data_IF_432615042547
#
_entry.id   IF_432615042547
#
_cell.length_a   1.000
_cell.length_b   1.000
_cell.length_c   1.000
_cell.angle_alpha   90.00
_cell.angle_beta   90.00
_cell.angle_gamma   90.00
#
_symmetry.space_group_name_H-M   'P 1'
#
loop_
_entity.id
_entity.type
_entity.pdbx_description
1 polymer ?
#
# COMPACT_ATOMS: atom_id res chain seq x y z
N UNK A 1 -2.04 -6.90 -4.20
CA UNK A 1 -1.76 -5.82 -3.39
C UNK A 1 -0.95 -6.84 -2.52
N UNK A 2 0.99 -6.99 -1.88
CA UNK A 2 1.37 -7.54 -1.40
C UNK A 2 2.16 -7.00 -0.03
N UNK A 3 2.77 -7.90 0.65
CA UNK A 3 3.47 -7.19 1.73
C UNK A 3 2.61 -5.83 2.69
N UNK A 4 3.85 -4.99 2.70
CA UNK A 4 3.10 -3.33 3.28
C UNK A 4 2.27 -2.67 3.66
N UNK A 5 2.11 -3.00 2.15
CA UNK A 5 0.77 -1.98 1.33
C UNK A 5 -0.55 -2.51 1.67
N UNK A 6 -0.98 -4.07 1.64
CA UNK A 6 -1.73 -4.69 1.57
C UNK A 6 -2.18 -4.91 3.52
N UNK A 7 -1.10 -5.08 4.25
CA UNK A 7 -0.92 -4.71 5.68
C UNK A 7 -1.90 -3.49 6.20
N UNK A 8 -1.25 -2.09 5.82
CA UNK A 8 -1.67 -0.78 6.03
C UNK A 8 -3.52 -0.78 6.08
N UNK A 9 -3.24 -1.02 4.34
CA UNK A 9 -4.81 -1.01 3.96
C UNK A 9 -5.81 -1.72 4.50
N UNK A 10 -5.46 -2.94 5.10
CA UNK A 10 -6.01 -3.58 5.88
C UNK A 10 -6.28 -3.22 7.28
N UNK A 11 -5.12 -2.45 8.15
CA UNK A 11 -5.48 -2.13 8.99
C UNK A 11 -6.23 -1.07 9.19
N UNK A 12 -5.79 -0.01 8.41
CA UNK A 12 -6.92 0.93 7.89
C UNK A 12 -7.85 1.03 7.80
N UNK A 13 -8.42 0.02 6.88
CA UNK A 13 -9.99 -0.52 7.23
C UNK A 13 -10.76 -0.75 7.97
N UNK A 14 -10.09 -1.62 8.68
CA UNK A 14 -10.18 -1.92 10.16
C UNK A 14 -10.48 -0.89 10.88
N UNK A 15 -9.71 0.17 11.01
CA UNK A 15 -9.59 1.38 11.81
C UNK A 15 -10.70 2.20 11.64
N UNK A 16 -10.83 2.54 9.98
CA UNK A 16 -12.36 3.23 9.76
C UNK A 16 -13.68 2.75 10.33
N UNK A 17 -13.79 1.39 10.21
CA UNK A 17 -14.63 0.62 10.44
C UNK A 17 -15.03 0.98 11.98
N UNK A 18 -14.34 0.73 12.96
CA UNK A 18 -14.30 0.35 14.13
C UNK A 18 -14.46 2.02 14.59
N UNK A 19 -13.75 3.48 14.09
CA UNK A 19 -14.46 4.49 14.17
C UNK A 19 -15.61 4.79 13.88
N UNK A 20 -16.36 4.48 12.50
CA UNK A 20 -17.14 4.55 12.18
C UNK A 20 -18.41 3.64 13.01
N UNK A 21 -18.08 2.81 13.21
CA UNK A 21 -19.35 1.41 14.17
C UNK A 21 -19.31 1.69 14.98
N UNK A 22 -18.19 1.68 15.74
CA UNK A 22 -17.79 1.98 17.46
C UNK A 22 -17.28 0.08 17.91
N UNK A 23 -17.85 -0.99 16.96
CA UNK A 23 -17.36 -2.06 16.92
C UNK A 23 -15.90 -2.62 16.82
N UNK A 24 -15.16 -3.08 18.06
CA UNK A 24 -14.51 -3.97 17.54
C UNK A 24 -13.46 -4.93 16.56
N UNK A 25 -13.36 -4.39 15.47
CA UNK A 25 -13.02 -5.72 14.51
C UNK A 25 -11.37 -6.53 14.93
N UNK A 26 -11.22 -7.46 14.76
CA UNK A 26 -9.36 -8.17 15.01
C UNK A 26 -9.35 -8.11 13.52
N UNK A 27 -8.17 -7.92 14.09
CA UNK A 27 -7.19 -7.65 12.56
C UNK A 27 -6.13 -8.84 12.75
N UNK A 28 -5.85 -9.57 11.75
CA UNK A 28 -5.34 -10.86 11.74
C UNK A 28 -4.17 -10.71 10.72
N UNK A 29 -2.91 -10.76 11.31
CA UNK A 29 -1.87 -10.52 10.24
C UNK A 29 -1.66 -11.60 9.54
N UNK A 30 -1.06 -11.39 8.59
CA UNK A 30 -0.20 -12.66 7.21
C UNK A 30 0.32 -13.56 8.08
N UNK A 31 0.56 -14.95 7.76
CA UNK A 31 1.05 -16.15 8.34
C UNK A 31 2.51 -15.94 8.70
N UNK A 32 3.66 -14.92 7.55
CA UNK A 32 5.10 -14.55 8.01
C UNK A 32 4.79 -13.73 8.77
N UNK A 33 4.01 -12.67 9.53
CA UNK A 33 4.06 -12.03 10.67
C UNK A 33 4.24 -12.71 11.85
N UNK A 34 5.16 -12.40 12.56
CA UNK A 34 5.28 -12.64 13.98
C UNK A 34 4.20 -11.58 15.15
N UNK A 35 4.30 -10.77 15.12
CA UNK A 35 4.05 -9.39 16.00
C UNK A 35 4.00 -8.58 15.09
N UNK A 36 2.79 -7.53 15.78
CA UNK A 36 2.49 -6.12 15.03
C UNK A 36 2.42 -5.38 16.73
N UNK A 37 3.76 -4.25 16.83
CA UNK A 37 3.61 -3.05 18.17
C UNK A 37 3.70 -1.62 17.02
N UNK A 38 3.48 -0.98 18.44
CA UNK A 38 3.34 0.43 18.22
C UNK A 38 3.96 1.42 19.19
N UNK A 39 4.68 2.33 18.80
CA UNK A 39 5.53 3.26 19.40
C UNK A 39 4.72 4.24 19.71
N UNK A 40 4.07 5.14 20.45
CA UNK A 40 3.30 6.01 20.27
C UNK A 40 4.46 6.74 21.16
N UNK A 41 4.22 8.58 21.19
CA UNK A 41 4.88 9.47 21.88
C UNK A 41 3.85 9.69 22.95
N UNK A 42 4.60 9.55 24.31
CA UNK A 42 3.83 9.86 25.93
C UNK A 42 4.07 11.04 26.25
N UNK A 43 3.95 11.44 27.36
CA UNK A 43 4.37 12.54 28.08
C UNK A 43 5.24 12.96 28.68
N UNK A 44 6.02 13.87 28.22
CA UNK A 44 7.49 14.28 28.58
C UNK A 44 8.40 13.49 27.26
N UNK A 45 8.00 13.39 26.43
CA UNK A 45 9.20 12.57 25.38
C UNK A 45 9.54 11.12 25.86
N UNK A 46 8.73 10.70 26.79
CA UNK A 46 8.80 8.74 26.35
C UNK A 46 8.38 8.60 25.61
N UNK A 47 8.50 7.55 24.78
CA UNK A 47 7.80 6.47 24.15
C UNK A 47 7.28 5.14 25.39
N UNK A 48 5.61 4.89 24.77
CA UNK A 48 5.15 3.93 24.92
C UNK A 48 5.29 2.84 24.04
N UNK A 49 4.90 1.50 24.19
CA UNK A 49 5.09 0.45 23.14
C UNK A 49 3.49 -0.16 23.69
N UNK A 50 3.09 -0.42 22.57
CA UNK A 50 1.44 -0.89 22.32
C UNK A 50 2.03 -2.48 21.83
N UNK A 51 1.39 -3.29 22.12
CA UNK A 51 1.56 -4.93 22.04
C UNK A 51 0.92 -4.89 21.08
N UNK A 52 -0.20 -4.38 20.45
CA UNK A 52 -1.10 -4.84 19.53
C UNK A 52 -1.76 -3.60 18.52
N UNK A 53 -2.17 -4.40 17.23
CA UNK A 53 -3.43 -3.33 16.84
C UNK A 53 -4.78 -2.92 17.78
N UNK A 54 -5.24 -3.92 18.69
CA UNK A 54 -6.10 -3.27 19.52
C UNK A 54 -5.69 -2.48 20.38
N UNK A 55 -4.43 -2.32 20.94
CA UNK A 55 -4.05 -1.51 22.11
C UNK A 55 -3.84 0.02 21.45
N UNK A 56 -2.90 -0.86 20.51
CA UNK A 56 -3.40 0.99 19.43
C UNK A 56 -4.27 1.47 19.11
N UNK A 57 -5.36 0.86 18.49
CA UNK A 57 -7.36 1.40 18.40
C UNK A 57 -7.34 1.83 19.37
N UNK A 58 -7.12 1.11 20.88
CA UNK A 58 -7.96 1.21 22.19
C UNK A 58 -7.00 2.83 22.46
N UNK A 59 -5.63 3.01 22.54
CA UNK A 59 -4.90 4.06 22.32
C UNK A 59 -5.49 5.42 21.66
N UNK A 60 -5.66 5.09 19.95
CA UNK A 60 -6.54 6.30 19.14
C UNK A 60 -7.45 6.62 19.66
N UNK A 61 -8.80 6.17 20.01
CA UNK A 61 -9.80 6.22 20.35
C UNK A 61 -9.82 7.22 21.41
N UNK A 62 -8.83 6.91 22.59
CA UNK A 62 -8.63 8.32 23.91
C UNK A 62 -8.03 9.65 23.26
N UNK A 63 -8.01 9.63 22.19
CA UNK A 63 -7.46 10.81 21.86
C UNK A 63 -8.55 11.50 20.51
N UNK A 64 -9.67 11.47 20.53
CA UNK A 64 -10.85 11.98 19.96
C UNK A 64 -10.12 12.47 18.41
N UNK A 65 -10.28 11.36 17.38
CA UNK A 65 -9.69 11.40 16.29
C UNK A 65 -11.16 11.38 15.21
N UNK A 66 -10.36 12.29 14.18
CA UNK A 66 -11.17 12.60 13.11
C UNK A 66 -11.22 11.55 11.93
N UNK A 67 -10.23 11.34 11.52
CA UNK A 67 -9.93 10.80 10.33
C UNK A 67 -8.35 10.12 9.76
N UNK A 68 -8.07 8.86 9.06
CA UNK A 68 -7.54 7.74 9.15
C UNK A 68 -7.17 7.83 7.46
N UNK A 69 -6.08 7.78 7.24
CA UNK A 69 -5.66 7.56 5.51
C UNK A 69 -4.41 7.14 5.69
N UNK A 70 -4.10 6.67 4.49
CA UNK A 70 -2.55 5.99 3.84
C UNK A 70 -2.00 6.93 3.01
N UNK A 71 -0.74 7.06 3.37
CA UNK A 71 0.07 7.67 2.33
C UNK A 71 0.96 6.75 1.86
N UNK A 72 1.11 6.34 0.41
CA UNK A 72 2.13 5.73 0.00
C UNK A 72 2.73 6.55 -0.92
N UNK A 73 4.27 7.04 -0.94
CA UNK A 73 4.86 7.48 -1.97
C UNK A 73 4.76 6.85 -3.26
N UNK A 74 4.04 7.86 -4.28
CA UNK A 74 3.79 7.48 -5.98
C UNK A 74 4.92 7.36 -6.46
N UNK A 75 6.10 8.20 -6.35
CA UNK A 75 6.98 8.12 -6.98
C UNK A 75 8.11 6.86 -6.86
N UNK A 76 8.18 5.75 -6.65
CA UNK A 76 9.49 5.15 -6.45
C UNK A 76 10.19 5.35 -7.51
N UNK A 77 11.58 5.58 -6.46
CA UNK A 77 13.02 5.42 -7.86
C UNK A 77 13.01 4.27 -8.07
N UNK A 78 13.12 3.02 -7.55
CA UNK A 78 13.32 2.07 -7.86
C UNK A 78 12.28 0.87 -7.24
N UNK A 79 11.42 0.11 -8.41
CA UNK A 79 10.45 -0.54 -8.53
C UNK A 79 10.78 -2.16 -8.15
N UNK A 80 12.02 -2.27 -8.54
CA UNK A 80 12.70 -3.74 -8.37
C UNK A 80 12.99 -3.87 -6.76
N UNK A 81 13.44 -3.26 -6.05
CA UNK A 81 13.23 -2.87 -4.46
C UNK A 81 11.99 -3.03 -3.84
N UNK A 82 10.89 -3.11 -4.51
CA UNK A 82 9.26 -3.26 -3.88
C UNK A 82 9.37 -4.59 -3.27
N UNK A 83 10.03 -5.85 -3.02
CA UNK A 83 9.80 -6.63 -3.04
C UNK A 83 10.49 -7.00 -1.71
N UNK A 84 11.55 -5.80 -1.36
CA UNK A 84 12.20 -6.06 0.06
C UNK A 84 11.36 -5.34 1.57
N UNK A 85 11.55 -5.78 2.29
CA UNK A 85 11.11 -4.80 3.51
C UNK A 85 11.88 -3.31 3.90
N UNK A 86 10.89 -2.49 3.99
CA UNK A 86 11.11 -1.25 4.16
C UNK A 86 11.58 -0.28 3.31
N UNK A 87 11.57 -1.05 1.83
CA UNK A 87 11.80 -0.13 0.86
C UNK A 87 10.79 0.78 0.23
N UNK A 88 9.15 0.41 0.56
CA UNK A 88 8.02 1.24 0.58
C UNK A 88 7.62 2.15 1.96
N UNK A 89 8.00 3.57 1.10
CA UNK A 89 7.62 5.06 1.85
C UNK A 89 6.12 5.32 2.54
N UNK A 90 5.95 3.99 3.22
CA UNK A 90 4.18 3.65 3.27
C UNK A 90 3.70 4.19 4.96
N UNK A 91 2.69 5.02 4.74
CA UNK A 91 2.55 5.76 6.31
C UNK A 91 0.86 4.88 6.65
N UNK A 92 1.12 5.43 7.78
CA UNK A 92 -0.82 5.39 8.55
C UNK A 92 -0.87 7.03 8.77
N UNK A 93 -1.38 7.78 8.45
CA UNK A 93 -1.83 9.07 9.00
C UNK A 93 -2.63 9.44 9.52
N UNK A 94 -2.78 9.92 10.52
CA UNK A 94 -4.46 10.02 11.83
C UNK A 94 -4.37 11.41 11.96
N UNK A 95 -5.39 11.96 11.36
CA UNK A 95 -6.37 13.26 11.43
C UNK A 95 -6.51 13.50 12.56
N UNK A 96 -6.25 13.96 14.10
CA UNK A 96 -7.35 14.36 15.26
C UNK A 96 -8.42 15.79 14.96
N UNK A 97 -9.63 15.57 16.08
CA UNK A 97 -10.30 16.82 15.72
C UNK A 97 -9.62 18.36 16.25
N UNK A 98 -8.75 18.53 17.26
CA UNK A 98 -7.48 19.43 17.32
C UNK A 98 -6.87 19.56 16.08
N UNK A 99 -7.36 18.99 14.82
CA UNK A 99 -6.33 19.78 13.80
C UNK A 99 -4.35 18.79 13.91
N UNK A 100 -4.33 18.07 15.39
CA UNK A 100 -3.39 17.96 14.58
C UNK A 100 -3.14 16.86 13.92
N UNK A 101 -2.09 16.70 13.15
CA UNK A 101 -1.67 14.82 11.75
C UNK A 101 -0.60 14.64 12.69
N UNK A 102 -1.11 12.93 12.93
CA UNK A 102 0.08 12.07 13.33
C UNK A 102 0.55 11.17 12.04
N UNK A 103 1.76 10.61 11.96
CA UNK A 103 2.10 9.54 11.22
C UNK A 103 2.41 8.38 11.90
N UNK A 104 2.23 7.08 11.24
CA UNK A 104 3.16 6.47 11.91
C UNK A 104 3.33 5.42 10.71
N UNK A 105 5.06 5.00 10.82
CA UNK A 105 5.97 4.07 9.81
C UNK A 105 5.94 2.98 10.43
N UNK A 106 5.66 2.02 9.88
CA UNK A 106 6.17 0.34 9.77
C UNK A 106 8.04 0.36 9.71
N UNK A 107 8.28 -0.43 10.46
CA UNK A 107 9.67 -0.69 10.71
C UNK A 107 9.71 -2.16 10.42
N UNK A 108 10.44 -2.97 9.83
CA UNK A 108 10.33 -4.61 9.83
C UNK A 108 11.37 -5.14 10.23
N UNK A 109 11.47 -5.98 11.07
CA UNK A 109 12.62 -7.27 11.59
C UNK A 109 12.50 -8.12 11.24
N UNK A 110 13.36 -8.89 10.92
CA UNK A 110 12.91 -10.00 10.81
C UNK A 110 13.60 -11.08 11.82
N UNK A 111 13.22 -12.11 12.84
CA UNK A 111 13.98 -12.73 13.34
C UNK A 111 13.59 -14.32 12.71
N UNK A 112 14.95 -14.62 12.51
CA UNK A 112 16.07 -15.52 11.68
C UNK A 112 15.48 -16.77 12.91
N UNK A 113 15.21 -17.24 14.08
CA UNK A 113 14.75 -18.40 14.68
C UNK A 113 13.62 -18.65 14.86
N UNK A 114 12.71 -17.83 14.21
CA UNK A 114 11.06 -18.23 14.28
C UNK A 114 10.95 -17.86 12.92
N UNK A 115 11.42 -17.59 11.99
CA UNK A 115 11.98 -16.96 10.48
C UNK A 115 10.51 -16.54 9.82
N UNK A 116 9.99 -15.45 10.65
CA UNK A 116 8.97 -14.43 10.66
C UNK A 116 9.19 -13.19 10.98
N UNK A 117 8.58 -12.47 10.71
CA UNK A 117 8.46 -10.49 10.83
C UNK A 117 8.18 -10.09 11.97
N UNK A 118 8.10 -9.70 12.76
CA UNK A 118 8.26 -8.57 14.00
C UNK A 118 7.97 -7.38 13.01
N UNK A 119 7.07 -6.53 13.34
CA UNK A 119 6.51 -4.98 12.64
C UNK A 119 6.65 -4.26 13.58
N UNK A 120 6.91 -3.30 14.24
CA UNK A 120 6.69 -1.97 15.05
C UNK A 120 6.44 -0.73 14.16
N UNK A 121 5.65 0.07 14.20
CA UNK A 121 4.97 1.60 13.80
C UNK A 121 5.13 2.41 14.59
N UNK A 122 6.37 3.29 14.55
CA UNK A 122 6.58 4.53 15.00
C UNK A 122 6.39 5.41 15.28
N UNK A 123 5.69 6.33 15.95
CA UNK A 123 4.94 7.38 15.68
C UNK A 123 5.68 8.74 15.87
N UNK A 124 5.27 9.16 14.39
CA UNK A 124 6.43 10.89 14.00
C UNK A 124 5.34 11.98 14.12
N UNK A 125 6.04 13.17 14.48
CA UNK A 125 5.27 14.16 14.18
C UNK A 125 5.25 14.76 12.93
N UNK A 126 4.10 15.28 11.87
CA UNK A 126 4.15 15.55 10.89
C UNK A 126 5.04 17.42 10.74
N UNK A 127 5.81 17.56 10.28
CA UNK A 127 6.54 18.96 10.10
C UNK A 127 5.70 19.72 8.58
N UNK A 128 5.51 19.03 7.56
CA UNK A 128 4.49 19.65 6.73
C UNK A 128 3.06 18.43 6.10
N UNK A 129 2.07 19.11 6.57
CA UNK A 129 0.97 18.19 6.36
C UNK A 129 0.51 18.08 4.83
N UNK A 130 1.13 19.21 3.70
CA UNK A 130 0.46 19.64 2.56
C UNK A 130 0.89 17.88 1.90
N UNK A 131 1.91 17.72 1.82
CA UNK A 131 2.78 16.60 1.35
C UNK A 131 0.87 15.32 1.24
N UNK A 132 0.12 15.25 2.19
CA UNK A 132 -0.48 14.60 2.66
C UNK A 132 -2.10 14.80 1.58
N UNK A 133 -2.35 15.70 1.22
CA UNK A 133 -3.12 16.54 0.55
C UNK A 133 -3.22 16.16 -1.27
N UNK A 134 -1.76 15.62 -1.83
CA UNK A 134 -1.95 15.78 -3.04
C UNK A 134 -1.98 13.76 -3.14
N UNK A 135 -2.53 13.39 -2.43
CA UNK A 135 -3.23 11.42 -2.84
C UNK A 135 -4.11 11.59 -3.32
N UNK A 136 -4.96 12.84 -3.84
CA UNK A 136 -6.44 12.97 -3.93
C UNK A 136 -6.98 13.18 -5.34
N UNK A 137 -5.86 13.07 -6.79
CA UNK A 137 -5.75 13.25 -8.09
C UNK A 137 -5.37 11.56 -8.38
N UNK A 138 -6.57 10.64 -8.50
CA UNK A 138 -6.66 9.42 -9.03
C UNK A 138 -7.20 9.73 -10.70
N UNK A 139 -6.74 9.39 -11.61
CA UNK A 139 -7.56 9.51 -13.14
C UNK A 139 -7.66 7.93 -13.28
N UNK A 140 -8.57 7.46 -13.50
CA UNK A 140 -8.87 6.15 -13.90
C UNK A 140 -8.58 5.79 -15.67
N UNK A 141 -8.45 6.52 -16.21
CA UNK A 141 -8.56 6.79 -17.72
C UNK A 141 -7.25 6.68 -17.89
N UNK A 142 -6.29 6.99 -17.06
CA UNK A 142 -4.92 7.11 -17.33
C UNK A 142 -4.29 5.66 -16.75
N UNK A 143 -5.15 4.99 -15.56
CA UNK A 143 -4.84 3.33 -15.18
C UNK A 143 -5.23 2.95 -16.49
N UNK A 144 -6.13 2.90 -16.91
CA UNK A 144 -6.66 2.06 -17.85
C UNK A 144 -5.69 1.70 -19.11
N UNK A 145 -5.20 2.95 -19.34
CA UNK A 145 -4.20 2.97 -20.69
C UNK A 145 -3.08 2.65 -20.10
N UNK A 146 -2.56 2.66 -18.54
CA UNK A 146 -1.32 2.13 -18.14
C UNK A 146 -1.61 0.41 -18.66
N UNK A 147 -2.78 -0.01 -17.77
CA UNK A 147 -2.79 -1.47 -17.64
C UNK A 147 -2.85 -1.87 -19.19
N UNK A 148 -3.63 -1.56 -20.15
CA UNK A 148 -3.25 -1.93 -21.93
C UNK A 148 -2.09 -1.78 -22.25
N UNK A 149 -1.18 -0.59 -21.90
CA UNK A 149 -0.06 -0.87 -22.72
C UNK A 149 0.81 -1.47 -22.06
N UNK A 150 1.16 -1.94 -20.89
CA UNK A 150 1.95 -2.94 -20.10
C UNK A 150 1.38 -4.35 -20.03
N UNK A 151 0.33 -4.18 -20.82
CA UNK A 151 -0.19 -5.81 -20.97
C UNK A 151 0.15 -6.07 -22.60
N UNK A 152 -0.23 -5.39 -23.53
CA UNK A 152 0.51 -5.17 -24.83
C UNK A 152 1.87 -5.73 -24.84
N UNK A 153 2.91 -4.79 -23.93
CA UNK A 153 4.23 -4.80 -23.62
C UNK A 153 4.79 -5.90 -22.97
N UNK A 154 3.87 -6.42 -22.12
CA UNK A 154 4.34 -8.09 -21.56
C UNK A 154 4.36 -9.26 -22.99
N UNK A 155 3.00 -8.92 -23.72
CA UNK A 155 3.11 -10.06 -25.04
C UNK A 155 4.84 -9.90 -25.63
N UNK A 156 4.31 -8.72 -25.97
CA UNK A 156 5.21 -8.40 -27.10
C UNK A 156 7.12 -8.89 -26.67
N UNK A 157 7.10 -8.75 -25.24
CA UNK A 157 8.53 -9.62 -24.50
C UNK A 157 8.32 -11.17 -24.44
N UNK A 158 6.92 -11.51 -24.33
CA UNK A 158 7.28 -12.97 -24.65
C UNK A 158 6.61 -13.04 -22.87
N UNK A 159 6.36 -12.27 -22.18
CA UNK A 159 6.05 -12.73 -20.42
C UNK A 159 4.48 -12.73 -20.71
N UNK A 160 3.88 -14.14 -21.25
CA UNK A 160 2.12 -13.96 -21.50
C UNK A 160 1.59 -13.99 -19.92
N UNK A 161 2.06 -14.50 -19.61
CA UNK A 161 1.25 -14.55 -17.92
C UNK A 161 1.00 -13.37 -17.25
N UNK A 162 2.19 -12.37 -17.39
CA UNK A 162 1.97 -10.95 -16.99
C UNK A 162 0.84 -10.53 -17.66
N UNK A 163 1.01 -10.08 -19.32
CA UNK A 163 0.31 -9.69 -20.14
C UNK A 163 -1.28 -10.37 -19.52
N UNK A 164 -1.82 -11.04 -19.04
CA UNK A 164 -3.01 -12.02 -18.92
C UNK A 164 -3.34 -11.14 -17.93
N UNK A 165 -2.45 -10.93 -16.34
CA UNK A 165 -2.91 -10.36 -14.99
C UNK A 165 -3.08 -8.68 -15.62
N UNK A 166 -2.43 -8.05 -16.37
CA UNK A 166 -2.83 -6.86 -16.56
C UNK A 166 -4.01 -6.62 -17.69
N UNK A 167 -4.07 -7.37 -18.35
CA UNK A 167 -5.72 -7.23 -19.38
C UNK A 167 -6.75 -7.68 -18.04
N UNK A 168 -6.77 -9.01 -17.51
CA UNK A 168 -7.30 -8.96 -16.20
C UNK A 168 -8.04 -7.54 -15.10
N UNK A 169 -7.22 -7.08 -14.69
CA UNK A 169 -6.61 -5.73 -13.74
C UNK A 169 -7.61 -4.79 -14.98
N UNK A 170 -7.52 -4.87 -16.36
CA UNK A 170 -8.27 -3.84 -16.65
C UNK A 170 -9.35 -4.02 -16.87
N UNK A 171 -10.15 -5.28 -17.10
CA UNK A 171 -11.43 -6.03 -17.30
C UNK A 171 -11.84 -4.71 -15.83
N UNK A 172 -11.44 -5.86 -14.96
CA UNK A 172 -11.60 -5.62 -13.21
C UNK A 172 -11.98 -4.21 -13.09
N UNK A 173 -11.20 -3.18 -13.60
CA UNK A 173 -11.46 -2.00 -13.81
C UNK A 173 -12.61 -1.22 -14.36
N UNK A 174 -12.93 -1.38 -15.33
CA UNK A 174 -13.91 -1.30 -16.42
C UNK A 174 -15.09 -1.89 -15.45
N UNK A 175 -15.24 -2.54 -14.70
CA UNK A 175 -16.66 -3.33 -14.25
C UNK A 175 -17.03 -2.16 -13.51
N UNK A 176 -18.51 -1.89 -13.66
CA UNK A 176 -19.63 -1.31 -13.46
C UNK A 176 -20.67 -2.09 -12.25
N UNK A 177 -20.63 -3.66 -12.08
CA UNK A 177 -21.30 -4.23 -11.45
C UNK A 177 -20.65 -4.49 -10.07
N UNK A 178 -20.06 -4.03 -8.97
CA UNK A 178 -19.49 -4.39 -8.05
C UNK A 178 -20.24 -3.51 -6.75
N UNK A 179 -20.92 -3.64 -5.63
CA UNK A 179 -21.41 -3.73 -4.63
C UNK A 179 -20.96 -2.56 -3.47
N UNK A 180 -19.94 -2.26 -4.07
CA UNK A 180 -19.70 -0.48 -3.17
C UNK A 180 -18.38 0.14 -3.91
N UNK A 181 -18.40 1.20 -3.63
CA UNK A 181 -18.06 2.19 -4.70
C UNK A 181 -16.09 2.30 -4.58
N UNK A 182 -15.37 2.59 -5.50
CA UNK A 182 -14.48 2.13 -5.54
C UNK A 182 -13.77 1.03 -6.05
N UNK A 183 -14.52 -0.29 -5.33
CA UNK A 183 -13.85 -1.82 -4.88
C UNK A 183 -13.34 -2.20 -6.69
N UNK A 184 -14.00 -1.69 -7.19
CA UNK A 184 -13.40 -2.29 -8.97
C UNK A 184 -11.98 -1.63 -8.89
N UNK A 185 -11.59 -0.23 -8.57
CA UNK A 185 -10.49 0.70 -8.78
C UNK A 185 -9.41 -0.22 -8.00
N UNK A 186 -9.67 -0.40 -6.63
CA UNK A 186 -9.25 -1.30 -5.95
C UNK A 186 -8.45 -2.57 -5.60
N UNK A 187 -9.45 -3.70 -6.46
CA UNK A 187 -9.03 -4.60 -7.01
C UNK A 187 -8.53 -4.91 -8.41
N UNK A 188 -8.55 -3.63 -9.32
CA UNK A 188 -7.59 -3.54 -10.43
C UNK A 188 -6.46 -3.61 -9.67
N UNK A 189 -5.84 -2.24 -9.14
CA UNK A 189 -4.67 -1.96 -8.77
C UNK A 189 -3.92 -3.03 -7.73
N UNK A 190 -5.21 -4.22 -7.20
CA UNK A 190 -4.31 -5.37 -5.99
C UNK A 190 -4.03 -6.06 -7.38
N UNK A 191 -4.96 -6.64 -8.43
CA UNK A 191 -3.94 -7.55 -9.32
C UNK A 191 -2.96 -7.31 -9.84
N UNK A 192 -2.87 -6.18 -10.38
CA UNK A 192 -1.59 -5.63 -11.06
C UNK A 192 -0.17 -5.14 -9.97
N UNK A 193 -0.57 -5.36 -9.20
CA UNK A 193 0.50 -5.33 -7.93
C UNK A 193 1.39 -6.36 -8.18
N UNK A 194 2.01 -6.91 -8.81
CA UNK A 194 3.07 -7.73 -9.23
C UNK A 194 4.65 -7.72 -9.38
N UNK A 195 4.58 -6.81 -8.61
CA UNK A 195 6.61 -6.41 -8.04
C UNK A 195 6.66 -7.09 -6.88
N UNK A 196 8.00 -7.40 -6.67
CA UNK A 196 8.33 -8.08 -5.71
C UNK A 196 10.17 -9.02 -5.99
N UNK A 197 9.71 -10.31 -5.37
CA UNK A 197 11.03 -11.02 -5.25
C UNK A 197 11.03 -11.72 -6.58
N UNK A 198 11.78 -13.24 -6.71
CA UNK A 198 11.41 -14.13 -7.31
C UNK A 198 10.07 -14.66 -8.13
N UNK A 199 10.30 -14.63 -9.43
CA UNK A 199 8.83 -14.76 -10.50
C UNK A 199 7.41 -13.37 -10.21
N UNK A 200 8.41 -12.35 -9.75
CA UNK A 200 7.94 -11.21 -9.82
C UNK A 200 7.92 -10.78 -11.26
N UNK A 201 6.77 -9.11 -11.56
CA UNK A 201 7.37 -8.38 -12.25
C UNK A 201 8.79 -7.80 -13.04
N UNK A 202 9.51 -7.87 -11.73
CA UNK A 202 10.72 -7.00 -12.34
C UNK A 202 11.74 -8.09 -11.72
N UNK A 203 11.81 -9.38 -12.33
CA UNK A 203 12.20 -10.82 -12.24
C UNK A 203 12.30 -11.14 -14.14
N UNK A 204 11.71 -12.45 -14.55
CA UNK A 204 11.95 -13.01 -15.77
C UNK A 204 11.71 -12.09 -16.49
N UNK A 205 10.67 -10.99 -16.83
CA UNK A 205 10.03 -9.63 -17.48
C UNK A 205 11.56 -9.20 -18.03
N UNK A 206 12.23 -8.50 -16.76
CA UNK A 206 12.69 -7.49 -16.38
C UNK A 206 14.11 -8.02 -17.69
N UNK A 207 14.48 -9.73 -17.55
CA UNK A 207 15.53 -10.16 -18.09
C UNK A 207 14.91 -10.23 -19.25
N UNK A 208 13.94 -10.36 -20.22
CA UNK A 208 12.92 -10.39 -21.34
C UNK A 208 13.51 -9.55 -22.08
N UNK A 209 12.87 -8.45 -21.71
CA UNK A 209 12.86 -6.82 -21.59
C UNK A 209 14.49 -6.50 -22.06
N UNK A 210 15.07 -7.02 -21.43
CA UNK A 210 16.77 -6.58 -21.79
C UNK A 210 17.49 -7.33 -22.99
N UNK A 211 16.72 -8.34 -23.46
CA UNK A 211 17.52 -9.45 -24.37
C UNK A 211 17.04 -8.93 -25.49
N UNK A 212 15.76 -8.00 -25.72
CA UNK A 212 15.02 -7.14 -26.80
C UNK A 212 15.59 -5.96 -26.74
N UNK A 213 16.00 -5.19 -25.88
CA UNK A 213 16.83 -3.73 -26.01
C UNK A 213 15.53 -3.15 -25.76
N UNK A 214 14.53 -3.38 -24.77
CA UNK A 214 13.21 -2.81 -24.38
C UNK A 214 13.20 -2.44 -22.94
N UNK A 215 14.48 -1.98 -22.52
CA UNK A 215 14.81 -1.75 -20.56
C UNK A 215 13.86 -0.02 -20.16
N UNK A 216 14.33 0.82 -21.44
CA UNK A 216 13.89 1.82 -21.41
C UNK A 216 12.42 1.81 -20.83
N UNK A 217 11.53 0.94 -21.61
CA UNK A 217 9.91 0.82 -21.84
C UNK A 217 9.62 -0.05 -21.20
N UNK A 218 10.41 -0.89 -20.63
CA UNK A 218 9.89 -1.62 -19.18
C UNK A 218 10.19 -0.95 -17.98
N UNK A 219 11.26 0.01 -17.61
CA UNK A 219 11.04 1.04 -16.48
C UNK A 219 9.84 1.78 -16.69
N UNK A 220 10.05 2.87 -17.92
CA UNK A 220 8.86 3.75 -18.17
C UNK A 220 7.38 3.22 -17.68
N UNK A 221 6.90 1.90 -18.36
CA UNK A 221 5.39 1.33 -17.82
C UNK A 221 5.72 0.75 -16.42
N UNK A 222 6.70 0.28 -15.83
CA UNK A 222 6.97 -0.06 -14.33
C UNK A 222 6.69 0.72 -13.48
N UNK A 223 7.68 1.80 -13.69
CA UNK A 223 7.28 3.13 -12.91
C UNK A 223 5.88 3.58 -13.21
N UNK A 224 5.26 3.51 -14.11
CA UNK A 224 4.02 3.98 -14.55
C UNK A 224 2.80 3.52 -13.76
N UNK A 225 2.76 2.13 -13.75
CA UNK A 225 1.95 1.26 -12.84
C UNK A 225 1.99 1.15 -11.89
N UNK A 226 3.48 1.33 -11.06
CA UNK A 226 3.26 1.17 -9.44
C UNK A 226 3.09 2.95 -9.48
N UNK A 227 3.02 3.76 -9.72
CA UNK A 227 2.61 5.12 -9.58
C UNK A 227 0.71 4.55 -9.46
N UNK A 228 -0.27 4.27 -10.43
CA UNK A 228 -1.34 4.20 -10.70
C UNK A 228 -1.30 3.05 -9.56
N UNK A 229 -1.04 2.26 -8.84
CA UNK A 229 -1.54 0.92 -8.29
C UNK A 229 -1.56 1.94 -6.98
N UNK A 230 -0.82 2.79 -6.59
CA UNK A 230 -0.78 3.25 -5.21
C UNK A 230 -1.48 4.71 -5.31
N UNK A 231 -1.79 5.67 -5.87
CA UNK A 231 -2.95 6.54 -6.54
C UNK A 231 -3.73 5.95 -5.97
N UNK A 232 -4.26 4.96 -6.75
CA UNK A 232 -5.60 4.10 -6.80
C UNK A 232 -6.01 3.52 -5.70
N UNK A 233 -5.25 3.00 -4.61
CA UNK A 233 -5.09 2.51 -3.10
C UNK A 233 -5.39 3.68 -2.10
N UNK A 234 -4.63 4.64 -2.49
CA UNK A 234 -5.21 5.76 -1.92
C UNK A 234 -6.32 6.42 -1.72
N UNK A 235 -6.63 6.87 -3.31
CA UNK A 235 -7.91 6.90 -3.27
C UNK A 235 -9.02 6.48 -2.74
N UNK A 236 -9.10 5.09 -2.79
CA UNK A 236 -10.13 4.26 -2.59
C UNK A 236 -10.02 4.22 -0.86
N UNK A 237 -8.99 4.26 -0.59
CA UNK A 237 -9.31 3.64 1.06
C UNK A 237 -9.16 5.23 2.03
N UNK A 238 -8.94 5.95 1.03
CA UNK A 238 -8.74 7.82 1.73
C UNK A 238 -10.09 7.94 1.72
N UNK A 239 -11.22 7.72 0.16
CA UNK A 239 -12.05 8.39 0.28
C UNK A 239 -13.91 7.23 0.86
N UNK A 240 -13.28 6.26 1.21
CA UNK A 240 -14.24 5.06 1.66
C UNK A 240 -14.92 6.07 3.08
#
# INVERSE_FOLDING_TARGET
MNGQVSQIMKMTAATKRILKYHEMVEYTPEYYVNSISFEVKWIFGKTKQLKSFKDWVRHIQKFNYKDVKVYINPDVQDPGLLGFSNTNDIKIILHLLNGKIIEYRPTWHFDENIRKWDISYVEEKIDNPKIYEDGTTFDIYKFDSILDEISKFASDIGAENFAKIFSNAKNTLNRNDFPRQYMHILLAASESDVFGAMGSWNDDPYGKAAEKGLLKEYERLSKALVRQNRLAAMYCINNW
#
